data_IF_399178654463
#
_entry.id   IF_399178654463
#
_cell.length_a   1.000
_cell.length_b   1.000
_cell.length_c   1.000
_cell.angle_alpha   90.00
_cell.angle_beta   90.00
_cell.angle_gamma   90.00
#
_symmetry.space_group_name_H-M   'P 1'
#
loop_
_entity.id
_entity.type
_entity.pdbx_description
1 polymer ?
#
# COMPACT_ATOMS: atom_id res chain seq x y z
N UNK A 1 4.25 5.32 1.65
CA UNK A 1 3.65 4.56 0.62
C UNK A 1 2.81 4.66 0.25
N UNK A 2 1.96 5.32 -0.79
CA UNK A 2 0.43 5.33 -0.53
C UNK A 2 -0.15 4.56 -2.03
N UNK A 3 -1.37 3.98 -1.45
CA UNK A 3 -1.88 3.55 -2.38
C UNK A 3 -2.05 4.42 -3.61
N UNK A 4 -2.37 4.82 -4.82
CA UNK A 4 -2.75 5.32 -6.01
C UNK A 4 -3.06 4.79 -7.03
N UNK A 5 -3.81 5.21 -7.83
CA UNK A 5 -4.07 4.38 -9.37
C UNK A 5 -4.03 5.55 -10.58
N UNK A 6 -3.59 5.27 -11.28
CA UNK A 6 -3.05 5.94 -12.53
C UNK A 6 -3.71 5.78 -13.66
N UNK A 7 -4.49 6.87 -13.90
CA UNK A 7 -5.39 6.95 -15.11
C UNK A 7 -4.93 7.72 -16.53
N UNK A 8 -5.09 7.55 -17.70
CA UNK A 8 -4.84 8.69 -18.48
C UNK A 8 -4.87 10.26 -18.63
N UNK A 9 -4.00 11.22 -17.65
CA UNK A 9 -4.09 12.23 -17.56
C UNK A 9 -4.80 12.83 -15.97
N UNK A 10 -4.85 11.65 -14.87
CA UNK A 10 -5.16 11.63 -14.10
C UNK A 10 -4.74 10.86 -13.10
N UNK A 11 -4.24 10.88 -11.68
CA UNK A 11 -3.76 10.22 -10.53
C UNK A 11 -5.21 10.16 -9.76
N UNK A 12 -5.38 9.12 -9.16
CA UNK A 12 -6.51 8.83 -7.66
C UNK A 12 -5.53 8.61 -6.66
N UNK A 13 -5.59 8.89 -5.83
CA UNK A 13 -4.78 8.65 -4.45
C UNK A 13 -6.31 8.50 -3.53
N UNK A 14 -5.91 7.40 -2.30
CA UNK A 14 -6.88 7.82 -1.19
C UNK A 14 -6.71 8.90 -0.29
N UNK A 15 -7.99 9.26 0.12
CA UNK A 15 -7.91 10.64 1.20
C UNK A 15 -6.52 10.57 1.99
N UNK A 16 -6.08 11.22 2.32
CA UNK A 16 -4.84 11.70 2.80
C UNK A 16 -4.62 13.40 3.13
N UNK A 17 -4.44 13.74 4.16
CA UNK A 17 -4.69 15.13 4.43
C UNK A 17 -2.49 15.43 4.56
N UNK A 18 -1.78 14.71 4.55
CA UNK A 18 -0.53 14.53 4.30
C UNK A 18 -0.41 14.85 2.97
N UNK A 19 -0.56 14.13 1.84
CA UNK A 19 -0.69 14.30 0.44
C UNK A 19 -0.96 15.56 -0.38
N UNK A 20 -2.49 15.66 0.38
CA UNK A 20 -2.61 17.48 -0.27
C UNK A 20 -2.58 18.39 0.31
N UNK A 21 -2.09 18.49 0.81
CA UNK A 21 -0.69 18.95 1.56
C UNK A 21 0.43 19.44 0.76
N UNK A 22 1.13 18.25 0.79
CA UNK A 22 2.00 18.07 -0.49
C UNK A 22 2.21 18.32 -1.67
N UNK A 23 0.90 18.06 -2.33
CA UNK A 23 0.53 17.90 -3.64
C UNK A 23 -0.22 19.95 -4.38
N UNK A 24 -0.66 20.21 -3.22
CA UNK A 24 -0.53 21.80 -2.91
C UNK A 24 0.31 22.85 -3.04
N UNK A 25 1.32 22.29 -2.49
CA UNK A 25 2.91 22.84 -2.01
C UNK A 25 3.33 23.01 -3.70
N UNK A 26 3.23 21.57 -4.39
CA UNK A 26 3.80 21.36 -5.60
C UNK A 26 2.81 21.48 -6.66
N UNK A 27 1.77 22.82 -6.42
CA UNK A 27 0.97 23.62 -7.34
C UNK A 27 0.01 22.53 -8.23
N UNK A 28 0.08 21.18 -8.08
CA UNK A 28 -1.14 20.60 -8.79
C UNK A 28 -2.43 20.51 -7.76
N UNK A 29 -3.10 20.68 -9.31
CA UNK A 29 -4.90 20.64 -9.53
C UNK A 29 -5.44 19.32 -8.72
N UNK A 30 -6.13 19.36 -6.91
CA UNK A 30 -6.91 18.46 -6.90
C UNK A 30 -8.26 18.53 -6.56
N UNK A 31 -8.90 17.82 -6.80
CA UNK A 31 -10.06 16.94 -6.52
C UNK A 31 -10.88 16.05 -5.97
N UNK A 32 -11.76 16.47 -5.21
CA UNK A 32 -12.43 15.59 -4.41
C UNK A 32 -13.53 14.80 -4.84
N UNK A 33 -13.35 13.40 -4.76
CA UNK A 33 -13.87 12.54 -5.96
C UNK A 33 -14.58 11.39 -5.29
N UNK A 34 -15.53 10.69 -5.03
CA UNK A 34 -15.61 9.42 -4.81
C UNK A 34 -16.04 8.71 -6.08
N UNK A 35 -15.51 7.70 -6.23
CA UNK A 35 -15.29 6.63 -7.57
C UNK A 35 -14.42 5.45 -7.15
N UNK A 36 -14.88 4.24 -8.00
CA UNK A 36 -14.28 2.92 -7.87
C UNK A 36 -12.43 3.30 -7.60
N UNK A 37 -11.63 2.49 -6.68
CA UNK A 37 -10.56 2.82 -6.64
C UNK A 37 -9.89 1.30 -6.40
N UNK A 38 -9.08 1.55 -7.40
CA UNK A 38 -8.51 -0.13 -7.65
C UNK A 38 -6.91 0.15 -7.96
N UNK A 39 -6.21 0.54 -6.40
CA UNK A 39 -5.00 0.51 -6.81
C UNK A 39 -3.73 -0.06 -7.29
N UNK A 40 -2.68 0.59 -8.25
CA UNK A 40 -1.66 -0.74 -8.74
C UNK A 40 -1.06 -1.71 -7.77
N UNK A 41 -1.78 -2.42 -7.74
CA UNK A 41 -1.00 -3.70 -7.41
C UNK A 41 -0.18 -4.36 -6.64
N UNK A 42 0.95 -3.17 -7.70
CA UNK A 42 2.21 -4.10 -7.22
C UNK A 42 3.30 -3.83 -5.98
N UNK A 43 2.99 -2.86 -5.08
CA UNK A 43 3.77 -2.69 -4.32
C UNK A 43 3.54 -3.29 -2.87
N UNK A 44 1.89 -3.38 -2.44
CA UNK A 44 1.32 -3.43 -1.51
C UNK A 44 0.69 -4.34 -1.04
N UNK A 45 0.65 -5.84 -2.18
CA UNK A 45 -0.42 -7.15 -2.48
C UNK A 45 0.08 -8.26 -1.78
N UNK A 46 1.57 -7.74 -1.51
CA UNK A 46 2.51 -9.36 -1.14
C UNK A 46 2.09 -9.06 0.37
N UNK A 47 1.14 -9.37 1.34
CA UNK A 47 1.51 -10.23 2.25
C UNK A 47 2.12 -11.60 2.43
N UNK A 48 3.06 -11.78 1.68
CA UNK A 48 4.21 -13.10 2.09
C UNK A 48 4.90 -12.23 2.63
N UNK A 49 4.45 -11.94 4.01
CA UNK A 49 5.43 -12.50 5.29
C UNK A 49 5.95 -13.92 4.89
N UNK A 50 6.61 -14.47 4.76
CA UNK A 50 7.64 -15.33 4.84
C UNK A 50 7.81 -14.96 6.06
N UNK A 51 7.02 -15.54 6.89
CA UNK A 51 7.20 -15.94 8.07
C UNK A 51 7.81 -16.85 8.25
N UNK A 52 9.46 -16.55 8.38
CA UNK A 52 10.37 -17.33 9.45
C UNK A 52 10.40 -17.98 10.35
N UNK A 53 8.82 -18.41 10.75
CA UNK A 53 8.96 -18.79 12.21
C UNK A 53 8.52 -20.65 11.62
N UNK A 54 9.55 -21.20 11.67
CA UNK A 54 9.91 -22.99 11.70
C UNK A 54 9.82 -22.75 13.10
N UNK A 55 9.00 -22.91 14.37
CA UNK A 55 8.79 -23.65 15.08
C UNK A 55 9.56 -24.68 15.19
N UNK A 56 11.00 -25.44 15.87
CA UNK A 56 11.52 -26.62 15.67
C UNK A 56 10.83 -27.22 17.37
N UNK A 57 9.83 -27.66 17.30
CA UNK A 57 9.61 -28.27 18.33
C UNK A 57 9.30 -29.45 18.81
N UNK A 58 10.17 -29.96 19.38
CA UNK A 58 10.41 -31.32 19.91
C UNK A 58 10.94 -32.57 19.67
N UNK A 59 12.19 -33.19 19.69
CA UNK A 59 12.60 -34.17 19.73
C UNK A 59 13.57 -34.97 21.09
N UNK A 60 12.65 -34.76 22.32
CA UNK A 60 13.48 -35.80 23.04
C UNK A 60 13.87 -37.02 22.70
N UNK A 61 15.01 -37.56 23.09
CA UNK A 61 15.65 -38.97 22.32
C UNK A 61 17.06 -39.10 23.01
N UNK A 62 17.15 -39.08 24.51
CA UNK A 62 17.77 -40.63 25.14
C UNK A 62 18.75 -40.72 24.83
N UNK A 63 19.39 -41.62 26.23
CA UNK A 63 20.53 -41.90 26.75
C UNK A 63 21.99 -40.48 26.55
#
# INVERSE_FOLDING_TARGET
HTPCQIEPGHMLIQQDHVLERMLSQLGASLEKLDAPFTPEGGAYGHGRTHSHDHHHDHSGHHH
#
